data_IF_448211233828
#
_entry.id   IF_448211233828
#
_cell.length_a   1.000
_cell.length_b   1.000
_cell.length_c   1.000
_cell.angle_alpha   90.00
_cell.angle_beta   90.00
_cell.angle_gamma   90.00
#
_symmetry.space_group_name_H-M   'P 1'
#
loop_
_entity.id
_entity.type
_entity.pdbx_description
1 polymer ?
#
# COMPACT_ATOMS: atom_id res chain seq x y z
N UNK A 1 -23.44 113.06 34.21
CA UNK A 1 -25.39 113.44 33.64
C UNK A 1 -25.41 112.17 33.28
N UNK A 2 -26.34 111.43 33.84
CA UNK A 2 -27.28 110.75 33.34
C UNK A 2 -26.95 109.04 32.29
N UNK A 3 -27.55 108.60 33.24
CA UNK A 3 -27.69 106.50 32.49
C UNK A 3 -28.23 106.64 30.94
N UNK A 4 -28.00 105.30 30.86
CA UNK A 4 -28.90 104.33 30.61
C UNK A 4 -28.39 102.91 29.35
N UNK A 5 -28.57 101.68 30.46
CA UNK A 5 -28.37 100.25 29.61
C UNK A 5 -29.20 99.94 28.73
N UNK A 6 -28.14 99.17 27.84
CA UNK A 6 -28.83 97.90 28.09
C UNK A 6 -28.07 96.31 26.87
N UNK A 7 -27.62 95.36 27.63
CA UNK A 7 -28.05 94.20 27.16
C UNK A 7 -26.77 93.33 26.31
N UNK A 8 -26.29 92.79 26.95
CA UNK A 8 -25.03 91.54 26.41
C UNK A 8 -26.04 90.42 26.41
N UNK A 9 -26.50 90.13 25.11
CA UNK A 9 -26.35 88.93 24.58
C UNK A 9 -25.22 87.67 24.38
N UNK A 10 -25.47 86.59 25.41
CA UNK A 10 -24.51 85.60 25.54
C UNK A 10 -25.29 84.06 24.89
N UNK A 11 -24.58 84.01 23.25
CA UNK A 11 -25.01 82.92 22.63
C UNK A 11 -24.16 81.60 23.05
N UNK A 12 -25.33 80.75 23.44
CA UNK A 12 -24.43 79.63 24.36
C UNK A 12 -24.66 78.74 23.01
N UNK A 13 -23.72 78.31 22.12
CA UNK A 13 -23.82 77.31 20.96
C UNK A 13 -23.73 75.74 21.95
N UNK A 14 -24.74 75.30 21.86
CA UNK A 14 -24.93 73.72 22.38
C UNK A 14 -24.52 73.08 21.23
N UNK A 15 -23.28 73.04 21.24
CA UNK A 15 -22.68 71.48 19.85
C UNK A 15 -23.22 70.37 20.43
N UNK A 16 -24.07 70.13 20.00
CA UNK A 16 -25.00 68.81 19.65
C UNK A 16 -23.83 67.86 18.78
N UNK A 17 -23.12 66.95 19.56
CA UNK A 17 -22.51 65.94 18.82
C UNK A 17 -23.46 65.07 18.65
N UNK A 18 -24.07 65.01 17.83
CA UNK A 18 -24.76 63.85 16.94
C UNK A 18 -23.47 62.11 17.22
N UNK A 19 -23.57 61.40 17.90
CA UNK A 19 -22.71 59.95 17.84
C UNK A 19 -23.11 59.43 16.59
N UNK A 20 -22.69 60.05 15.67
CA UNK A 20 -22.81 58.48 14.12
C UNK A 20 -22.16 57.75 15.06
N UNK A 21 -23.08 56.55 15.19
CA UNK A 21 -23.55 55.00 15.56
C UNK A 21 -22.43 54.49 14.22
N UNK A 22 -21.24 54.28 14.44
CA UNK A 22 -20.28 54.09 13.23
C UNK A 22 -20.70 52.28 13.39
N UNK A 23 -20.80 51.81 12.60
CA UNK A 23 -21.41 50.24 12.48
C UNK A 23 -20.31 50.04 12.73
N UNK A 24 -19.93 48.68 13.28
CA UNK A 24 -18.84 47.88 13.54
C UNK A 24 -18.32 47.46 12.60
N UNK A 25 -16.75 47.43 12.61
CA UNK A 25 -15.77 46.91 11.70
C UNK A 25 -16.08 45.66 11.26
N UNK A 26 -16.21 45.03 10.12
CA UNK A 26 -16.57 43.50 9.34
C UNK A 26 -15.60 42.96 10.54
N UNK A 27 -15.91 41.60 11.08
CA UNK A 27 -15.22 40.83 11.76
C UNK A 27 -14.38 39.95 10.15
N UNK A 28 -12.78 40.00 10.64
CA UNK A 28 -12.17 40.41 9.85
C UNK A 28 -11.04 38.65 9.89
N UNK A 29 -11.31 37.45 8.96
CA UNK A 29 -10.61 36.46 8.95
C UNK A 29 -9.94 36.81 7.96
N UNK A 30 -8.84 36.17 7.51
CA UNK A 30 -7.56 36.20 6.27
C UNK A 30 -7.05 35.10 6.51
N UNK A 31 -6.61 34.32 5.04
CA UNK A 31 -5.73 33.18 4.60
C UNK A 31 -6.09 31.87 4.54
N UNK A 32 -7.90 31.93 5.08
CA UNK A 32 -8.56 31.25 4.90
C UNK A 32 -10.29 31.46 3.98
N UNK A 33 -10.78 30.29 3.87
CA UNK A 33 -11.76 30.68 2.92
C UNK A 33 -13.15 29.72 3.21
N UNK A 34 -14.13 29.73 3.66
CA UNK A 34 -15.32 28.70 3.82
C UNK A 34 -15.47 27.54 2.54
N UNK A 35 -15.56 26.48 2.95
CA UNK A 35 -15.47 25.23 1.88
C UNK A 35 -14.63 25.24 1.03
N UNK A 36 -12.92 25.61 1.21
CA UNK A 36 -11.58 25.39 0.41
C UNK A 36 -11.19 24.23 0.95
N UNK A 37 -10.68 24.01 -0.17
CA UNK A 37 -9.21 22.57 -0.31
C UNK A 37 -7.91 23.54 -0.08
N UNK A 38 -7.17 23.08 0.83
CA UNK A 38 -5.51 23.21 0.73
C UNK A 38 -4.63 22.02 0.56
N UNK A 39 -3.55 22.46 0.06
CA UNK A 39 -2.64 21.43 0.05
C UNK A 39 -1.72 21.52 1.31
N UNK A 40 -1.43 20.47 2.42
CA UNK A 40 -0.41 19.93 2.74
C UNK A 40 -0.37 20.71 3.99
N UNK A 41 -1.32 21.94 3.94
CA UNK A 41 -1.19 23.24 5.15
C UNK A 41 -1.78 24.31 4.63
N UNK A 42 -2.86 24.99 5.29
CA UNK A 42 -3.07 26.42 5.73
C UNK A 42 -2.97 27.22 6.84
N UNK A 43 -2.77 28.41 6.30
CA UNK A 43 -2.71 29.79 7.58
C UNK A 43 -3.61 30.52 7.54
N UNK A 44 -4.01 31.13 8.86
CA UNK A 44 -5.27 32.14 8.90
C UNK A 44 -4.70 32.99 10.23
N UNK A 45 -5.03 34.04 9.79
CA UNK A 45 -5.02 35.19 10.67
C UNK A 45 -6.28 35.88 11.16
N UNK A 46 -6.66 35.66 12.64
CA UNK A 46 -8.41 37.30 12.93
C UNK A 46 -7.94 38.14 13.22
N UNK A 47 -8.52 39.18 12.58
CA UNK A 47 -7.93 40.61 13.16
C UNK A 47 -8.45 40.79 14.64
N UNK A 48 -7.50 41.38 15.41
CA UNK A 48 -8.19 42.11 16.69
C UNK A 48 -8.32 43.57 16.60
N UNK A 49 -9.19 43.81 16.66
CA UNK A 49 -9.72 45.30 16.91
C UNK A 49 -9.99 45.44 18.59
N UNK A 50 -9.67 46.59 18.28
CA UNK A 50 -9.59 47.49 20.11
C UNK A 50 -11.22 47.64 20.51
N UNK A 51 -11.33 47.58 21.45
CA UNK A 51 -12.93 47.85 21.80
C UNK A 51 -13.80 46.38 21.65
N UNK A 52 -13.24 45.23 21.08
CA UNK A 52 -13.99 43.69 21.54
C UNK A 52 -13.33 42.71 21.75
N UNK A 53 -14.08 42.01 22.45
CA UNK A 53 -13.70 40.41 23.04
C UNK A 53 -13.85 39.56 21.82
N UNK A 54 -13.25 38.47 22.33
CA UNK A 54 -13.18 37.26 21.14
C UNK A 54 -13.27 35.67 21.48
N UNK A 55 -13.66 35.00 21.54
CA UNK A 55 -13.76 33.42 21.14
C UNK A 55 -13.84 33.05 19.64
N UNK A 56 -12.39 32.47 19.69
CA UNK A 56 -12.21 31.49 18.30
C UNK A 56 -11.67 30.02 18.75
N UNK A 57 -12.25 29.36 17.76
CA UNK A 57 -12.12 28.11 18.10
C UNK A 57 -11.77 27.86 16.48
N UNK A 58 -11.13 26.66 16.61
CA UNK A 58 -10.74 25.37 15.87
C UNK A 58 -11.42 24.26 16.28
N UNK A 59 -12.20 23.22 15.22
CA UNK A 59 -12.43 21.83 15.78
C UNK A 59 -13.08 22.12 17.37
N UNK A 60 -13.54 23.28 18.02
CA UNK A 60 -13.90 23.20 19.49
C UNK A 60 -12.85 23.53 20.24
N UNK A 61 -11.59 23.58 19.68
CA UNK A 61 -10.38 24.30 20.31
C UNK A 61 -9.34 25.95 20.37
N UNK A 62 -9.35 26.28 21.71
CA UNK A 62 -9.59 27.82 21.96
C UNK A 62 -7.99 28.01 20.16
N UNK A 63 -8.33 29.30 19.98
CA UNK A 63 -6.92 29.60 18.83
C UNK A 63 -6.90 30.85 18.87
N UNK A 64 -5.76 31.62 18.68
CA UNK A 64 -5.51 32.53 19.30
C UNK A 64 -5.41 33.95 18.01
N UNK A 65 -5.94 35.29 18.80
CA UNK A 65 -6.60 35.77 17.55
C UNK A 65 -5.67 37.16 17.56
N UNK A 66 -5.17 37.47 16.73
CA UNK A 66 -4.06 38.09 16.25
C UNK A 66 -2.35 38.36 15.98
N UNK A 67 -2.96 36.74 16.01
CA UNK A 67 -1.38 36.22 15.33
C UNK A 67 -1.94 34.96 14.52
N UNK A 68 -0.78 34.62 13.28
CA UNK A 68 -0.95 33.61 12.50
C UNK A 68 -1.40 31.84 13.00
N UNK A 69 -2.02 32.00 12.90
CA UNK A 69 -2.26 30.09 12.80
C UNK A 69 -2.36 29.20 11.67
N UNK A 70 -1.23 27.88 11.98
CA UNK A 70 -0.63 27.52 11.06
C UNK A 70 -0.99 26.09 11.53
N UNK A 71 -2.31 25.64 10.50
CA UNK A 71 -2.24 23.90 10.32
C UNK A 71 -1.75 23.35 9.50
N UNK A 72 -1.66 21.88 9.71
CA UNK A 72 -0.64 20.67 8.94
C UNK A 72 -1.41 19.84 8.92
N UNK A 73 -1.95 19.58 10.07
CA UNK A 73 -3.24 18.58 10.35
C UNK A 73 -3.96 18.26 9.12
N UNK A 74 -3.92 17.03 8.21
CA UNK A 74 -5.01 16.48 6.97
C UNK A 74 -6.37 16.25 8.06
N UNK A 75 -7.54 16.95 7.87
CA UNK A 75 -8.74 17.14 8.18
C UNK A 75 -9.62 18.10 7.43
N UNK A 76 -11.02 17.54 7.79
CA UNK A 76 -11.69 19.00 7.81
C UNK A 76 -11.79 19.27 9.34
N UNK A 77 -11.41 20.63 9.09
CA UNK A 77 -11.97 21.40 10.27
C UNK A 77 -13.14 22.66 10.09
N UNK A 78 -13.08 23.35 11.30
CA UNK A 78 -14.17 24.09 11.34
C UNK A 78 -13.43 25.11 12.65
N UNK A 79 -13.33 26.52 11.70
CA UNK A 79 -12.82 28.00 12.56
C UNK A 79 -14.20 28.41 12.83
N UNK A 80 -14.43 28.91 14.12
CA UNK A 80 -15.44 29.19 14.78
C UNK A 80 -15.21 30.74 15.41
N UNK A 81 -15.40 31.87 14.58
CA UNK A 81 -15.26 33.04 15.35
C UNK A 81 -16.21 33.77 16.31
N UNK A 82 -16.66 34.14 17.84
CA UNK A 82 -17.35 35.08 17.71
C UNK A 82 -17.00 36.15 18.44
N UNK A 83 -17.24 37.51 18.28
CA UNK A 83 -16.57 38.79 18.37
C UNK A 83 -18.02 39.77 19.09
N UNK A 84 -17.55 40.20 20.05
CA UNK A 84 -18.26 40.59 21.02
C UNK A 84 -17.80 42.51 21.05
N UNK A 85 -18.63 43.30 21.12
CA UNK A 85 -18.46 44.83 21.66
C UNK A 85 -18.02 44.82 22.52
N UNK A 86 -17.43 45.46 23.65
CA UNK A 86 -17.19 45.67 24.82
C UNK A 86 -18.26 46.96 25.23
N UNK A 87 -18.71 48.00 24.46
CA UNK A 87 -19.29 49.15 24.59
C UNK A 87 -21.15 48.70 24.32
N UNK A 88 -21.33 48.17 23.15
CA UNK A 88 -22.84 48.21 22.99
C UNK A 88 -23.16 46.35 23.39
N UNK A 89 -22.45 45.60 23.68
CA UNK A 89 -22.91 44.19 23.85
C UNK A 89 -22.79 43.22 22.49
N UNK A 90 -22.89 43.85 21.46
CA UNK A 90 -23.16 43.36 20.66
C UNK A 90 -22.34 41.97 19.91
N UNK A 91 -23.00 41.34 19.19
CA UNK A 91 -21.75 40.29 19.23
C UNK A 91 -22.24 39.46 17.57
N UNK A 92 -20.99 39.85 17.02
CA UNK A 92 -20.78 38.80 15.72
C UNK A 92 -20.32 37.66 15.73
N UNK A 93 -20.32 36.73 14.34
CA UNK A 93 -19.51 35.49 14.10
C UNK A 93 -19.48 35.41 12.81
N UNK A 94 -18.73 34.40 12.79
CA UNK A 94 -18.37 33.96 11.37
C UNK A 94 -18.07 32.13 11.54
N UNK A 95 -18.36 31.62 11.07
CA UNK A 95 -17.74 29.79 10.99
C UNK A 95 -17.14 29.42 9.23
N UNK A 96 -16.22 29.29 9.32
CA UNK A 96 -15.36 29.41 8.46
C UNK A 96 -14.52 27.54 8.08
N UNK A 97 -15.66 26.97 7.33
CA UNK A 97 -15.35 25.29 7.00
C UNK A 97 -13.58 25.17 5.89
N UNK A 98 -12.97 24.36 5.87
CA UNK A 98 -12.09 24.01 5.02
C UNK A 98 -11.44 22.62 5.45
N UNK A 99 -11.14 22.02 4.02
CA UNK A 99 -10.24 20.74 4.04
C UNK A 99 -8.77 20.96 4.18
N UNK A 100 -7.80 20.24 4.83
CA UNK A 100 -6.41 20.12 4.31
C UNK A 100 -5.98 19.24 3.67
N UNK A 101 -5.62 18.90 2.31
CA UNK A 101 -5.61 17.06 2.01
C UNK A 101 -3.70 16.96 1.99
N UNK A 102 -3.02 15.96 2.03
CA UNK A 102 -2.22 15.44 1.64
C UNK A 102 -2.05 15.54 0.00
N UNK A 103 -0.76 16.32 -0.67
CA UNK A 103 -0.54 16.43 -1.72
C UNK A 103 -0.08 14.79 -2.67
N UNK A 104 0.26 14.28 -1.91
CA UNK A 104 0.24 12.77 -2.17
C UNK A 104 -1.30 11.79 -2.69
N UNK A 105 -2.08 12.22 -2.33
CA UNK A 105 -3.62 11.76 -1.96
C UNK A 105 -3.73 11.90 -3.28
N UNK A 106 -3.55 13.48 -4.15
CA UNK A 106 -4.31 13.46 -5.49
C UNK A 106 -5.77 13.45 -5.37
N UNK A 107 -6.68 13.80 -4.63
CA UNK A 107 -7.94 13.97 -4.49
C UNK A 107 -8.92 12.74 -4.13
N UNK A 108 -8.29 11.36 -3.98
CA UNK A 108 -8.72 10.53 -3.26
C UNK A 108 -9.61 10.30 -2.16
N UNK A 109 -8.60 11.24 -1.34
CA UNK A 109 -9.14 11.03 0.30
C UNK A 109 -9.43 12.48 0.83
N UNK A 110 -10.16 13.34 0.15
CA UNK A 110 -10.75 14.80 1.00
C UNK A 110 -11.07 14.53 2.52
N UNK A 111 -10.28 14.93 3.61
CA UNK A 111 -10.43 15.37 4.53
C UNK A 111 -10.23 13.84 5.75
N UNK A 112 -9.48 12.81 5.22
CA UNK A 112 -9.28 11.82 5.62
C UNK A 112 -7.65 11.86 6.37
N UNK A 113 -7.40 11.67 7.14
CA UNK A 113 -6.16 11.98 8.29
C UNK A 113 -5.30 10.57 7.47
N UNK A 114 -3.75 10.87 7.56
CA UNK A 114 -3.23 10.06 7.18
C UNK A 114 -3.53 9.04 8.21
N UNK A 115 -3.72 7.52 7.64
CA UNK A 115 -3.99 6.44 8.75
C UNK A 115 -2.52 6.01 8.94
N UNK A 116 -1.79 5.87 10.06
CA UNK A 116 -0.67 4.67 10.32
C UNK A 116 -0.98 3.41 10.80
N UNK A 117 -0.76 2.77 10.12
CA UNK A 117 -0.90 0.97 10.87
C UNK A 117 -0.27 1.14 12.14
N UNK A 118 -1.22 0.72 12.82
CA UNK A 118 -0.84 0.45 14.34
C UNK A 118 -0.12 -0.51 14.29
N UNK A 119 1.35 -0.75 14.89
CA UNK A 119 1.98 -2.17 15.13
C UNK A 119 1.29 -3.17 15.45
N UNK A 120 1.44 -4.28 14.78
CA UNK A 120 0.96 -5.56 15.34
C UNK A 120 1.39 -6.64 17.03
N UNK A 121 0.56 -6.18 18.18
CA UNK A 121 0.86 -6.81 19.42
C UNK A 121 0.43 -8.16 18.96
N UNK A 122 2.48 -8.22 19.53
CA UNK A 122 2.30 -9.96 19.54
C UNK A 122 1.43 -10.51 20.80
N UNK A 123 0.78 -11.94 19.89
CA UNK A 123 0.52 -12.96 20.53
C UNK A 123 0.91 -13.60 21.98
N UNK A 124 -0.11 -13.85 22.65
CA UNK A 124 0.59 -14.57 23.93
C UNK A 124 1.13 -15.53 23.82
N UNK A 125 1.79 -16.66 24.65
CA UNK A 125 2.68 -17.73 24.08
C UNK A 125 1.38 -19.05 24.09
N UNK A 126 0.52 -18.77 25.28
CA UNK A 126 -0.43 -19.36 25.17
C UNK A 126 -1.79 -19.84 23.72
N UNK A 127 -1.90 -18.51 23.28
CA UNK A 127 -2.29 -18.67 21.81
C UNK A 127 -1.79 -19.63 20.82
N UNK A 128 -0.48 -19.96 20.91
CA UNK A 128 0.42 -20.36 20.02
C UNK A 128 -0.10 -21.87 20.59
N UNK A 129 -0.65 -22.73 21.76
CA UNK A 129 -0.61 -23.65 22.13
C UNK A 129 -1.50 -24.52 20.97
N UNK A 130 -0.49 -25.78 20.90
CA UNK A 130 -1.08 -26.76 20.02
C UNK A 130 -1.01 -26.68 18.66
N UNK A 131 -0.36 -25.76 18.21
CA UNK A 131 -0.39 -25.69 16.43
C UNK A 131 1.48 -25.59 15.85
N UNK A 132 1.65 -25.43 14.91
CA UNK A 132 3.05 -25.96 14.15
C UNK A 132 3.57 -25.03 13.27
N UNK A 133 4.42 -24.49 12.91
CA UNK A 133 5.37 -24.15 12.03
C UNK A 133 5.28 -24.86 10.97
N UNK A 134 4.30 -24.73 9.56
CA UNK A 134 4.24 -24.57 8.42
C UNK A 134 5.17 -23.77 7.42
N UNK A 135 6.32 -24.59 6.72
CA UNK A 135 6.91 -23.90 6.30
C UNK A 135 6.77 -23.87 4.62
N UNK A 136 7.10 -23.47 3.83
CA UNK A 136 7.42 -23.89 2.09
C UNK A 136 8.12 -23.19 1.87
N UNK A 137 9.34 -23.90 1.50
CA UNK A 137 10.87 -23.58 1.35
C UNK A 137 11.46 -24.50 0.20
N UNK A 138 12.11 -24.35 -0.58
CA UNK A 138 12.66 -25.44 -1.18
C UNK A 138 13.42 -25.94 -0.81
N UNK A 139 13.40 -27.39 -0.72
CA UNK A 139 14.74 -28.57 -0.55
C UNK A 139 15.94 -28.43 -0.70
N UNK A 140 16.14 -27.82 -2.22
CA UNK A 140 17.28 -27.56 -2.60
C UNK A 140 16.80 -26.04 -3.37
N UNK A 141 18.14 -25.30 -3.31
CA UNK A 141 18.28 -24.39 -4.18
C UNK A 141 19.89 -23.61 -4.47
N UNK A 142 19.93 -23.07 -5.98
CA UNK A 142 21.14 -22.50 -6.33
C UNK A 142 21.96 -21.69 -5.59
N UNK A 143 23.34 -21.81 -5.57
CA UNK A 143 24.63 -20.66 -4.50
C UNK A 143 24.19 -19.16 -4.96
N UNK A 144 24.25 -18.48 -3.98
CA UNK A 144 24.27 -16.85 -4.76
C UNK A 144 22.78 -16.43 -4.92
N UNK A 145 21.57 -17.03 -4.30
CA UNK A 145 20.40 -16.42 -4.92
C UNK A 145 20.08 -16.31 -3.66
N UNK A 146 19.02 -15.58 -2.58
CA UNK A 146 18.33 -15.67 -1.77
C UNK A 146 17.42 -16.65 -1.65
N UNK A 147 17.09 -17.27 -0.37
CA UNK A 147 16.31 -18.61 -0.35
C UNK A 147 14.80 -18.03 0.29
N UNK A 148 13.42 -17.77 -0.81
CA UNK A 148 12.04 -17.32 -0.30
C UNK A 148 12.02 -18.13 1.15
N UNK A 149 11.58 -17.81 2.25
CA UNK A 149 11.04 -18.53 3.00
C UNK A 149 9.48 -18.03 3.46
N UNK A 150 8.53 -18.79 3.40
CA UNK A 150 7.22 -18.27 3.80
C UNK A 150 7.12 -19.46 4.85
N UNK A 151 5.75 -18.91 6.18
CA UNK A 151 6.20 -19.61 7.52
C UNK A 151 4.22 -19.58 7.53
N UNK A 152 3.74 -20.52 7.70
CA UNK A 152 1.97 -20.65 8.29
C UNK A 152 2.30 -20.72 9.83
N UNK A 153 1.50 -20.53 10.53
CA UNK A 153 0.73 -21.01 11.87
C UNK A 153 0.13 -21.75 12.01
N UNK A 154 -0.25 -22.93 11.60
CA UNK A 154 -1.97 -24.09 12.05
C UNK A 154 -1.54 -24.80 12.68
N UNK A 155 -3.07 -25.23 13.23
CA UNK A 155 -3.09 -26.41 14.28
C UNK A 155 -3.29 -27.53 13.10
N UNK A 156 -2.95 -29.36 13.81
CA UNK A 156 -3.36 -30.36 13.04
C UNK A 156 -4.27 -30.87 12.51
N UNK A 157 -5.75 -29.51 13.27
CA UNK A 157 -6.92 -29.69 12.36
C UNK A 157 -7.09 -29.03 11.31
N UNK A 158 -6.11 -28.12 11.00
CA UNK A 158 -6.41 -27.34 10.18
C UNK A 158 -6.97 -25.59 10.20
N UNK A 159 -7.23 -25.42 11.57
CA UNK A 159 -7.30 -24.01 12.08
C UNK A 159 -6.30 -23.09 12.11
N UNK A 160 -6.45 -22.35 11.76
CA UNK A 160 -5.74 -21.09 11.80
C UNK A 160 -5.46 -20.60 13.00
N UNK A 161 -4.51 -20.56 13.91
CA UNK A 161 -5.14 -19.32 15.43
C UNK A 161 -4.93 -17.73 15.30
N UNK A 162 -4.18 -17.79 13.65
CA UNK A 162 -3.84 -16.13 13.58
C UNK A 162 -3.71 -15.42 14.71
N UNK A 163 -2.41 -15.63 14.83
CA UNK A 163 -1.55 -15.27 15.84
C UNK A 163 -0.44 -14.58 15.08
N UNK A 164 0.42 -13.54 15.95
CA UNK A 164 0.96 -12.51 16.03
C UNK A 164 2.10 -13.11 16.38
N UNK A 165 3.38 -12.78 15.41
CA UNK A 165 4.70 -12.67 16.50
C UNK A 165 5.86 -12.74 15.10
N UNK A 166 7.12 -12.75 15.98
CA UNK A 166 8.70 -12.54 15.17
C UNK A 166 8.95 -13.98 14.70
N UNK A 167 9.01 -14.17 13.52
CA UNK A 167 9.53 -15.88 13.53
C UNK A 167 11.47 -15.32 13.33
N UNK A 168 12.42 -16.03 14.07
CA UNK A 168 13.45 -15.81 14.05
C UNK A 168 14.12 -17.21 13.67
N UNK A 169 14.92 -17.08 12.82
CA UNK A 169 16.10 -18.17 12.46
C UNK A 169 17.52 -17.61 12.67
N UNK A 170 18.18 -18.59 13.78
CA UNK A 170 19.54 -17.60 14.60
C UNK A 170 20.42 -17.28 13.77
N UNK A 171 20.71 -16.24 13.72
CA UNK A 171 21.73 -15.79 13.04
C UNK A 171 21.15 -15.21 11.43
N UNK A 172 20.11 -15.14 11.13
CA UNK A 172 19.38 -14.71 9.98
C UNK A 172 18.58 -13.29 9.88
N UNK A 173 18.22 -12.72 9.42
CA UNK A 173 17.34 -11.76 9.63
C UNK A 173 16.01 -12.14 9.78
N UNK A 174 15.36 -11.69 10.90
CA UNK A 174 14.18 -12.40 11.44
C UNK A 174 12.51 -11.71 10.57
N UNK A 175 11.58 -12.21 10.43
CA UNK A 175 10.19 -11.58 9.99
C UNK A 175 8.91 -11.78 10.69
N UNK A 176 7.95 -10.81 10.46
CA UNK A 176 7.20 -10.66 11.20
C UNK A 176 5.33 -11.71 10.66
N UNK A 177 4.94 -12.83 11.23
CA UNK A 177 3.74 -13.28 11.17
C UNK A 177 2.87 -12.78 11.43
N UNK A 178 2.32 -12.71 10.52
CA UNK A 178 0.40 -11.15 10.44
C UNK A 178 -0.37 -12.32 10.72
N UNK A 179 -1.71 -12.49 11.70
CA UNK A 179 -2.39 -13.09 11.65
C UNK A 179 -2.28 -14.92 11.15
N UNK A 180 -1.27 -15.15 11.74
CA UNK A 180 -0.38 -16.72 11.47
C UNK A 180 0.15 -16.68 9.80
N UNK A 181 0.57 -15.86 9.47
CA UNK A 181 1.16 -16.07 7.78
C UNK A 181 2.77 -14.45 7.98
N UNK A 182 3.35 -15.28 7.21
CA UNK A 182 4.67 -14.14 7.38
C UNK A 182 5.46 -14.34 6.41
N UNK A 183 6.12 -13.97 6.23
CA UNK A 183 7.59 -14.17 4.77
C UNK A 183 8.85 -13.36 5.33
N UNK A 184 9.96 -13.86 4.42
CA UNK A 184 11.09 -13.50 4.56
C UNK A 184 12.13 -14.06 3.39
N UNK A 185 13.41 -13.94 3.98
CA UNK A 185 14.61 -14.84 2.97
C UNK A 185 15.33 -15.69 4.06
N UNK A 186 16.40 -16.52 3.72
CA UNK A 186 17.56 -16.43 3.73
C UNK A 186 18.54 -16.05 3.17
N UNK A 187 19.68 -15.35 3.36
CA UNK A 187 20.61 -14.99 2.78
C UNK A 187 21.30 -16.23 1.63
N UNK A 188 21.62 -15.76 0.89
CA UNK A 188 22.63 -16.28 -0.52
C UNK A 188 23.38 -17.00 -0.11
N UNK A 189 23.51 -18.47 0.32
CA UNK A 189 24.84 -19.03 0.69
C UNK A 189 25.69 -19.10 -0.76
N UNK A 190 27.26 -18.89 -0.72
CA UNK A 190 27.53 -19.07 -1.63
C UNK A 190 28.89 -20.56 -1.59
N UNK A 191 28.40 -21.15 -0.62
CA UNK A 191 28.82 -22.70 -0.39
C UNK A 191 27.74 -23.45 -0.55
N UNK A 192 28.47 -24.59 -1.95
CA UNK A 192 27.45 -25.79 -1.77
C UNK A 192 27.54 -26.91 -0.60
N UNK A 193 25.98 -27.73 -0.42
CA UNK A 193 25.98 -28.79 0.42
C UNK A 193 24.79 -28.46 1.26
N UNK A 194 24.51 -28.80 2.12
CA UNK A 194 23.28 -29.15 3.20
C UNK A 194 23.62 -28.05 4.21
N UNK A 195 22.58 -27.32 4.48
CA UNK A 195 22.51 -26.43 5.60
C UNK A 195 21.43 -26.84 6.31
N UNK A 196 21.33 -26.87 7.52
CA UNK A 196 20.50 -27.23 8.77
C UNK A 196 20.66 -25.53 9.29
N UNK A 197 18.92 -25.41 9.36
CA UNK A 197 18.58 -24.24 10.23
C UNK A 197 17.13 -24.41 11.00
N UNK A 198 16.87 -23.68 11.94
CA UNK A 198 15.94 -24.05 12.89
C UNK A 198 14.98 -22.66 13.07
N UNK A 199 13.78 -22.41 12.39
CA UNK A 199 12.54 -21.70 13.02
C UNK A 199 12.08 -21.83 13.96
N UNK A 200 12.00 -20.77 14.63
CA UNK A 200 11.61 -20.41 16.19
C UNK A 200 10.45 -19.12 16.33
N UNK A 201 9.70 -19.74 16.99
CA UNK A 201 8.42 -18.53 16.97
C UNK A 201 7.30 -18.98 18.11
N UNK A 202 7.64 -18.06 19.75
CA UNK A 202 6.99 -18.49 20.50
C UNK A 202 6.76 -19.45 21.41
N UNK A 203 7.79 -20.52 21.32
CA UNK A 203 7.86 -22.10 21.65
C UNK A 203 7.66 -22.95 20.54
N UNK A 204 7.21 -22.41 19.61
CA UNK A 204 7.37 -23.54 18.22
C UNK A 204 8.68 -23.53 18.11
N UNK A 205 8.95 -24.22 17.30
CA UNK A 205 10.28 -24.75 16.46
C UNK A 205 9.61 -25.79 15.12
N UNK A 206 10.80 -25.28 13.82
CA UNK A 206 10.73 -25.78 12.85
C UNK A 206 11.86 -26.42 12.04
N UNK A 207 12.20 -27.55 11.60
CA UNK A 207 13.67 -27.40 11.15
C UNK A 207 13.11 -27.07 9.65
N UNK A 208 14.69 -26.71 8.89
CA UNK A 208 14.65 -25.97 7.86
C UNK A 208 15.79 -26.56 7.52
N UNK A 209 15.74 -27.81 6.25
CA UNK A 209 16.65 -28.63 5.49
C UNK A 209 17.13 -27.99 3.84
N UNK A 210 18.07 -27.29 3.11
CA UNK A 210 18.22 -26.90 2.30
C UNK A 210 19.53 -27.49 1.67
N UNK A 211 19.59 -27.99 0.31
CA UNK A 211 20.89 -28.26 -0.15
C UNK A 211 21.04 -27.03 -1.34
N UNK A 212 22.01 -26.68 -1.32
CA UNK A 212 22.46 -25.73 -1.91
C UNK A 212 23.34 -25.87 -3.31
N UNK A 213 23.17 -25.76 -4.11
CA UNK A 213 23.46 -26.73 -5.95
C UNK A 213 24.94 -25.22 -6.30
N UNK A 214 25.76 -25.62 -6.30
CA UNK A 214 27.37 -25.17 -7.37
C UNK A 214 26.76 -25.32 -8.81
N UNK A 215 27.02 -24.51 -9.83
CA UNK A 215 27.48 -25.47 -10.82
C UNK A 215 26.02 -25.61 -11.78
N UNK A 216 25.19 -25.01 -11.12
CA UNK A 216 23.79 -25.51 -11.90
C UNK A 216 23.49 -25.07 -13.36
N UNK A 217 23.43 -26.14 -13.65
CA UNK A 217 23.05 -26.04 -15.61
C UNK A 217 21.86 -25.52 -16.14
N UNK A 218 21.55 -24.34 -16.27
CA UNK A 218 20.51 -24.19 -16.39
C UNK A 218 19.50 -24.11 -17.69
N UNK A 219 18.65 -24.62 -17.98
CA UNK A 219 18.02 -24.69 -19.44
C UNK A 219 17.31 -22.86 -19.33
N UNK A 220 17.49 -22.26 -20.42
CA UNK A 220 17.69 -21.27 -20.98
C UNK A 220 16.37 -21.22 -21.93
N UNK A 221 15.72 -20.24 -21.68
CA UNK A 221 14.06 -20.85 -22.15
C UNK A 221 13.90 -18.79 -22.44
N UNK A 222 13.29 -18.68 -23.88
CA UNK A 222 12.66 -17.03 -24.33
C UNK A 222 11.80 -17.61 -25.51
N UNK A 223 11.32 -16.60 -26.40
CA UNK A 223 10.44 -16.70 -27.65
C UNK A 223 9.11 -17.40 -27.34
N UNK A 224 9.11 -17.86 -28.02
CA UNK A 224 7.31 -18.80 -28.50
C UNK A 224 7.27 -20.11 -27.75
N UNK A 225 6.74 -20.56 -27.04
CA UNK A 225 6.75 -22.18 -26.71
C UNK A 225 4.90 -22.49 -27.63
N UNK A 226 5.07 -23.40 -28.40
CA UNK A 226 4.00 -23.86 -29.02
C UNK A 226 4.16 -25.48 -28.57
N UNK A 227 2.89 -25.87 -28.76
CA UNK A 227 2.70 -27.28 -28.59
C UNK A 227 2.38 -27.74 -26.86
N UNK A 228 2.83 -28.91 -26.80
CA UNK A 228 2.59 -29.59 -25.18
C UNK A 228 4.21 -29.39 -24.41
N UNK A 229 4.47 -28.92 -23.59
CA UNK A 229 6.04 -28.25 -22.91
C UNK A 229 5.82 -28.96 -21.28
N UNK A 230 6.52 -29.79 -21.11
CA UNK A 230 7.00 -30.48 -19.33
C UNK A 230 8.30 -29.99 -18.95
N UNK A 231 8.20 -29.00 -18.18
CA UNK A 231 9.54 -28.74 -17.06
C UNK A 231 9.52 -29.79 -16.16
N UNK A 232 10.08 -31.02 -15.86
CA UNK A 232 9.88 -32.17 -14.94
C UNK A 232 10.14 -31.65 -13.68
N UNK A 233 10.05 -32.49 -12.40
CA UNK A 233 10.08 -31.47 -11.10
C UNK A 233 11.58 -31.55 -10.95
N UNK A 234 11.80 -30.45 -9.88
CA UNK A 234 13.24 -30.01 -10.04
C UNK A 234 13.95 -29.24 -11.09
N UNK A 235 13.30 -29.04 -11.75
CA UNK A 235 13.93 -27.92 -13.10
C UNK A 235 14.59 -27.31 -13.10
N UNK A 236 15.57 -26.62 -13.94
CA UNK A 236 16.40 -25.32 -13.56
C UNK A 236 16.21 -24.67 -14.47
N UNK A 237 15.27 -23.59 -14.63
CA UNK A 237 14.49 -22.78 -15.64
C UNK A 237 15.35 -21.44 -15.37
N UNK A 238 15.98 -20.93 -16.88
CA UNK A 238 16.40 -19.23 -16.90
C UNK A 238 15.81 -18.85 -18.14
N UNK A 239 14.69 -18.11 -17.76
CA UNK A 239 13.95 -17.55 -18.66
C UNK A 239 14.55 -16.19 -19.20
N UNK A 240 15.62 -15.92 -20.10
CA UNK A 240 16.37 -15.08 -20.46
C UNK A 240 16.37 -14.04 -21.31
N UNK A 241 14.77 -13.92 -21.93
CA UNK A 241 14.16 -13.09 -22.22
C UNK A 241 12.59 -12.96 -22.76
N UNK A 242 11.71 -12.80 -23.43
CA UNK A 242 10.56 -12.34 -23.12
C UNK A 242 10.25 -13.63 -23.74
N UNK A 243 9.03 -14.34 -22.75
CA UNK A 243 8.66 -15.87 -22.77
C UNK A 243 6.94 -15.91 -23.46
N UNK A 244 6.75 -16.44 -24.72
CA UNK A 244 5.12 -16.98 -24.55
C UNK A 244 4.69 -17.65 -24.90
N UNK A 245 3.64 -18.48 -23.89
CA UNK A 245 3.03 -19.33 -23.92
C UNK A 245 2.08 -19.42 -25.32
N UNK A 246 1.94 -19.55 -26.46
CA UNK A 246 0.72 -19.55 -27.60
C UNK A 246 -0.36 -20.16 -26.92
N UNK A 247 -1.51 -20.10 -27.74
CA UNK A 247 -2.67 -19.97 -28.16
C UNK A 247 -2.81 -21.40 -28.70
N UNK A 248 -3.42 -22.39 -27.66
CA UNK A 248 -3.60 -23.65 -27.64
C UNK A 248 -2.11 -24.22 -27.09
N UNK A 249 -1.09 -23.62 -26.70
CA UNK A 249 -0.48 -24.53 -25.74
C UNK A 249 -0.42 -24.64 -24.66
N UNK A 250 0.52 -26.16 -24.32
CA UNK A 250 0.00 -25.87 -22.71
C UNK A 250 1.83 -26.67 -21.68
N UNK A 251 2.23 -25.33 -20.93
CA UNK A 251 3.02 -25.60 -19.91
C UNK A 251 2.95 -26.18 -19.04
N UNK A 252 3.49 -27.19 -18.61
CA UNK A 252 3.83 -27.84 -17.30
C UNK A 252 4.69 -28.32 -16.53
N UNK A 253 4.71 -27.89 -15.01
CA UNK A 253 6.16 -26.96 -14.47
C UNK A 253 5.81 -28.13 -13.30
N UNK A 254 6.83 -28.94 -13.18
CA UNK A 254 6.88 -29.53 -11.49
C UNK A 254 7.14 -28.96 -10.74
N UNK A 255 7.05 -29.89 -9.49
CA UNK A 255 7.75 -29.49 -7.67
C UNK A 255 9.15 -29.60 -8.03
N UNK A 256 9.52 -28.44 -7.14
CA UNK A 256 10.90 -27.65 -7.19
C UNK A 256 11.70 -27.43 -8.00
N UNK A 257 10.89 -27.09 -8.99
CA UNK A 257 11.57 -26.10 -10.19
C UNK A 257 11.64 -24.82 -9.91
N UNK A 258 13.17 -24.68 -9.68
CA UNK A 258 13.09 -22.93 -9.76
C UNK A 258 13.40 -22.10 -10.86
N UNK A 259 12.66 -21.49 -11.22
CA UNK A 259 12.36 -20.59 -12.62
C UNK A 259 13.00 -19.13 -11.85
N UNK A 260 14.39 -19.05 -12.53
CA UNK A 260 14.97 -17.36 -12.61
C UNK A 260 14.76 -17.12 -13.63
N UNK A 261 14.44 -15.49 -13.55
CA UNK A 261 13.64 -14.70 -14.67
C UNK A 261 14.52 -13.61 -14.77
N UNK A 262 14.68 -13.31 -15.70
CA UNK A 262 15.85 -11.98 -16.03
C UNK A 262 15.18 -10.71 -15.69
N UNK A 263 16.37 -9.49 -15.51
CA UNK A 263 15.31 -8.36 -15.11
C UNK A 263 14.47 -8.15 -16.16
N UNK A 264 13.56 -7.02 -15.81
CA UNK A 264 12.57 -6.61 -17.11
C UNK A 264 11.74 -7.61 -18.07
N UNK A 265 11.99 -9.32 -17.72
CA UNK A 265 11.38 -9.89 -18.42
C UNK A 265 9.96 -10.26 -18.40
N UNK A 266 8.88 -10.14 -19.02
CA UNK A 266 7.07 -10.38 -19.43
C UNK A 266 7.26 -11.81 -19.44
N UNK A 267 6.30 -12.55 -18.71
CA UNK A 267 5.78 -13.64 -19.60
C UNK A 267 4.48 -13.54 -20.04
N UNK A 268 4.40 -13.98 -21.56
CA UNK A 268 2.88 -13.90 -21.74
C UNK A 268 2.04 -14.91 -22.02
N UNK A 269 0.91 -15.66 -21.33
CA UNK A 269 0.14 -16.18 -21.56
C UNK A 269 -0.92 -16.74 -22.05
N UNK A 270 -1.15 -16.99 -23.20
CA UNK A 270 -2.49 -17.11 -24.48
C UNK A 270 -2.60 -18.50 -24.19
N UNK A 271 -1.96 -19.46 -23.35
CA UNK A 271 -2.45 -20.87 -23.17
C UNK A 271 -2.84 -21.22 -21.98
N UNK A 272 -2.42 -22.56 -21.60
CA UNK A 272 -2.61 -23.27 -19.95
C UNK A 272 -1.24 -23.55 -19.41
N UNK A 273 -1.45 -22.47 -18.12
CA UNK A 273 -0.02 -22.66 -17.84
C UNK A 273 -0.38 -23.58 -16.19
N UNK A 274 0.31 -24.65 -15.71
CA UNK A 274 -0.04 -25.50 -14.49
C UNK A 274 1.56 -25.34 -13.98
N UNK A 275 1.35 -24.97 -12.70
CA UNK A 275 2.29 -25.04 -11.98
C UNK A 275 2.08 -25.65 -10.71
N UNK A 276 2.79 -26.97 -10.76
CA UNK A 276 2.34 -28.23 -9.97
C UNK A 276 3.40 -27.90 -8.86
N UNK A 277 3.91 -27.57 -7.66
CA UNK A 277 4.06 -27.45 -6.45
C UNK A 277 3.94 -28.46 -5.65
N UNK A 278 4.77 -28.97 -4.81
CA UNK A 278 4.22 -29.01 -3.42
C UNK A 278 4.91 -28.54 -2.13
N UNK A 279 4.11 -28.52 -1.10
CA UNK A 279 4.41 -27.64 -0.25
C UNK A 279 5.61 -27.57 0.67
N UNK A 280 6.62 -29.37 0.39
CA UNK A 280 7.95 -29.51 1.04
C UNK A 280 8.74 -29.45 -0.13
N UNK A 281 8.60 -29.02 -1.67
CA UNK A 281 8.90 -28.61 -2.96
C UNK A 281 8.20 -28.17 -3.71
N UNK A 282 8.17 -26.84 -3.06
CA UNK A 282 7.52 -25.75 -3.73
C UNK A 282 8.38 -25.59 -5.19
N UNK A 283 7.40 -24.59 -6.17
CA UNK A 283 7.91 -24.21 -7.54
C UNK A 283 8.55 -22.64 -7.01
N UNK A 284 9.78 -21.81 -7.34
CA UNK A 284 9.59 -20.63 -6.75
C UNK A 284 10.18 -19.79 -8.01
N UNK A 285 9.58 -18.79 -8.46
CA UNK A 285 9.95 -17.95 -9.76
C UNK A 285 10.11 -17.09 -8.94
N UNK A 286 11.80 -15.80 -9.88
CA UNK A 286 12.07 -15.32 -8.97
C UNK A 286 13.45 -14.62 -9.40
N UNK A 287 13.98 -13.27 -9.30
CA UNK A 287 14.70 -12.84 -9.86
C UNK A 287 16.33 -13.04 -9.39
N UNK A 288 17.54 -13.02 -10.17
CA UNK A 288 18.51 -12.85 -9.73
C UNK A 288 18.98 -12.34 -8.45
N UNK A 289 18.34 -11.31 -7.93
CA UNK A 289 18.26 -10.34 -7.07
C UNK A 289 16.92 -9.85 -6.77
N UNK A 290 16.32 -9.27 -5.88
CA UNK A 290 15.06 -8.60 -5.64
C UNK A 290 15.44 -7.20 -5.91
N UNK A 291 16.80 -6.28 -5.99
CA UNK A 291 16.85 -5.37 -7.03
C UNK A 291 16.85 -4.99 -8.14
N UNK A 292 17.37 -6.01 -8.96
CA UNK A 292 16.92 -6.07 -10.47
C UNK A 292 15.33 -7.25 -10.74
N UNK A 293 14.23 -6.76 -10.54
CA UNK A 293 13.21 -7.42 -10.41
C UNK A 293 13.13 -7.72 -11.82
N UNK A 294 12.04 -8.86 -12.21
CA UNK A 294 11.93 -9.13 -13.28
C UNK A 294 9.94 -8.70 -13.50
N UNK A 295 9.49 -8.96 -14.76
CA UNK A 295 8.19 -8.15 -15.17
C UNK A 295 7.07 -9.11 -14.48
N UNK A 296 6.47 -8.93 -15.38
CA UNK A 296 5.18 -10.19 -14.76
C UNK A 296 4.61 -11.06 -15.31
N UNK A 297 3.71 -11.53 -15.30
CA UNK A 297 2.90 -12.89 -16.11
C UNK A 297 1.59 -11.73 -16.69
N UNK A 298 1.79 -11.70 -18.46
CA UNK A 298 0.59 -11.03 -19.27
C UNK A 298 -0.43 -11.90 -19.27
N UNK A 299 -1.55 -12.34 -19.04
CA UNK A 299 -2.29 -13.27 -19.18
C UNK A 299 -3.68 -13.08 -19.76
N UNK A 300 -3.73 -13.41 -20.92
CA UNK A 300 -4.51 -12.84 -22.15
C UNK A 300 -5.46 -13.60 -22.66
N UNK A 301 -6.58 -13.06 -22.94
CA UNK A 301 -7.81 -13.97 -23.42
C UNK A 301 -8.43 -15.04 -23.36
N UNK A 302 -9.01 -16.29 -23.36
CA UNK A 302 -9.20 -17.34 -22.31
C UNK A 302 -8.13 -18.76 -22.20
N UNK A 303 -6.87 -17.97 -21.65
CA UNK A 303 -6.04 -18.95 -21.14
C UNK A 303 -6.23 -18.92 -19.46
N UNK A 304 -5.37 -19.92 -19.30
CA UNK A 304 -5.77 -20.94 -17.65
C UNK A 304 -4.34 -20.34 -16.78
N UNK A 305 -4.42 -19.87 -16.07
CA UNK A 305 -3.02 -19.81 -14.98
C UNK A 305 -3.46 -20.67 -14.12
N UNK A 306 -2.82 -21.96 -13.46
CA UNK A 306 -3.18 -22.74 -12.58
C UNK A 306 -1.48 -22.81 -11.83
N UNK A 307 -1.71 -22.01 -10.48
CA UNK A 307 -0.75 -22.86 -9.78
C UNK A 307 -0.87 -23.32 -8.11
N UNK A 308 0.06 -24.26 -8.09
CA UNK A 308 -0.11 -24.86 -6.63
C UNK A 308 1.14 -24.49 -5.80
N UNK A 309 1.23 -24.75 -5.15
CA UNK A 309 2.57 -24.57 -3.92
C UNK A 309 3.58 -23.82 -4.65
N UNK A 310 3.53 -22.78 -4.90
CA UNK A 310 4.79 -21.76 -6.05
C UNK A 310 4.71 -20.65 -4.96
N UNK A 311 5.83 -19.65 -4.98
CA UNK A 311 6.55 -18.99 -4.48
C UNK A 311 6.58 -18.00 -5.50
N UNK A 312 6.12 -16.36 -5.28
CA UNK A 312 6.74 -15.69 -6.90
C UNK A 312 7.87 -14.46 -5.77
N UNK A 313 8.25 -14.09 -5.93
CA UNK A 313 9.09 -13.45 -5.60
C UNK A 313 9.98 -12.26 -6.53
N UNK A 314 9.97 -11.01 -6.24
CA UNK A 314 10.68 -9.27 -6.73
C UNK A 314 9.99 -9.30 -8.81
N UNK A 315 8.95 -9.70 -8.71
CA UNK A 315 8.36 -9.03 -9.63
C UNK A 315 7.74 -7.41 -10.18
N UNK A 316 7.45 -7.08 -10.59
CA UNK A 316 7.06 -5.47 -11.34
C UNK A 316 8.16 -4.57 -11.56
N UNK A 317 8.78 -4.93 -12.41
CA UNK A 317 10.13 -3.98 -13.05
C UNK A 317 10.06 -3.11 -13.38
N UNK A 318 8.70 -2.27 -13.88
CA UNK A 318 8.20 -1.53 -15.04
C UNK A 318 7.54 -0.42 -13.68
N UNK A 319 7.95 0.32 -13.12
CA UNK A 319 7.37 1.49 -11.96
C UNK A 319 6.13 2.41 -13.02
N UNK A 320 6.09 2.32 -14.73
CA UNK A 320 5.65 3.46 -15.02
C UNK A 320 4.89 1.85 -16.05
N UNK A 321 4.16 0.96 -15.62
CA UNK A 321 3.24 -0.03 -16.39
C UNK A 321 2.14 0.49 -16.91
N UNK A 322 1.80 0.87 -15.95
CA UNK A 322 0.15 1.17 -16.67
C UNK A 322 0.21 2.40 -17.08
N UNK A 323 -0.90 3.07 -18.09
CA UNK A 323 -0.74 4.13 -18.84
C UNK A 323 -1.76 5.54 -17.56
N UNK A 324 -1.44 6.88 -17.88
CA UNK A 324 -2.44 7.77 -17.07
C UNK A 324 -3.84 7.22 -16.55
N UNK A 325 -3.83 7.52 -15.62
CA UNK A 325 -5.14 8.61 -14.86
C UNK A 325 -4.60 9.42 -14.36
N UNK A 326 -5.25 10.56 -14.36
CA UNK A 326 -4.80 12.42 -14.37
C UNK A 326 -4.21 12.17 -12.88
N UNK A 327 -3.68 12.08 -12.27
CA UNK A 327 -2.91 11.80 -11.12
C UNK A 327 -0.92 11.37 -10.70
N UNK A 328 -0.69 10.14 -11.60
CA UNK A 328 0.43 9.61 -11.56
C UNK A 328 1.61 10.08 -12.98
N UNK A 329 2.62 10.38 -13.05
CA UNK A 329 3.83 11.19 -13.92
C UNK A 329 4.40 10.02 -15.25
N UNK A 330 3.55 9.01 -15.14
CA UNK A 330 3.66 8.08 -15.93
C UNK A 330 3.15 8.32 -17.14
N UNK A 331 3.48 8.48 -18.26
CA UNK A 331 3.24 8.79 -19.65
C UNK A 331 3.47 7.40 -20.94
N UNK A 332 3.33 6.52 -19.90
CA UNK A 332 3.64 4.94 -21.21
C UNK A 332 2.19 4.99 -22.41
N UNK A 333 2.54 5.87 -23.78
CA UNK A 333 1.48 5.48 -24.14
C UNK A 333 0.99 3.24 -24.83
N UNK A 334 -0.44 3.40 -25.24
CA UNK A 334 -1.15 2.19 -25.62
C UNK A 334 -1.14 1.29 -24.66
N UNK A 335 -0.75 1.19 -23.27
CA UNK A 335 -0.91 0.74 -21.87
C UNK A 335 -2.07 1.08 -21.94
N UNK A 336 -2.75 -0.18 -20.94
CA UNK A 336 -3.95 0.08 -19.97
C UNK A 336 -4.07 1.23 -19.12
N UNK A 337 -5.03 1.64 -18.59
CA UNK A 337 -4.90 3.09 -17.95
C UNK A 337 -5.56 2.25 -16.29
N UNK A 338 -4.77 2.67 -15.17
CA UNK A 338 -4.68 2.21 -13.50
C UNK A 338 -4.59 3.52 -12.81
N UNK A 339 -5.13 3.41 -11.97
CA UNK A 339 -4.68 4.27 -10.30
C UNK A 339 -3.34 3.89 -9.99
N UNK A 340 -2.57 2.75 -10.23
CA UNK A 340 -1.64 3.19 -9.51
C UNK A 340 -0.85 2.52 -11.34
N UNK A 341 0.63 3.40 -10.80
CA UNK A 341 1.29 2.82 -12.44
C UNK A 341 2.05 1.61 -12.30
N UNK A 342 2.72 1.20 -11.39
CA UNK A 342 3.59 0.20 -10.88
C UNK A 342 3.00 -1.01 -11.44
N UNK A 343 4.13 -2.15 -12.69
CA UNK A 343 3.58 -3.51 -13.14
C UNK A 343 3.20 -4.39 -12.32
N UNK A 344 2.11 -5.02 -12.66
CA UNK A 344 1.33 -6.44 -11.43
C UNK A 344 2.25 -8.04 -11.68
N UNK A 345 2.46 -8.11 -10.69
CA UNK A 345 2.51 -9.98 -10.80
C UNK A 345 1.27 -10.71 -12.03
N UNK A 346 0.62 -10.34 -11.69
CA UNK A 346 -0.40 -10.68 -12.74
C UNK A 346 -1.00 -9.49 -13.31
N UNK A 347 -0.85 -9.39 -14.87
CA UNK A 347 -1.77 -8.71 -15.54
C UNK A 347 -3.00 -9.57 -16.23
N UNK A 348 -4.05 -9.35 -16.38
CA UNK A 348 -5.10 -10.31 -16.98
C UNK A 348 -6.05 -9.56 -17.97
N UNK A 349 -6.33 -9.58 -19.36
CA UNK A 349 -7.08 -9.31 -20.38
C UNK A 349 -7.92 -10.08 -20.68
N UNK A 350 -9.04 -9.60 -21.07
CA UNK A 350 -10.31 -10.58 -21.98
C UNK A 350 -11.00 -11.89 -21.19
N UNK A 351 -11.31 -11.69 -20.44
CA UNK A 351 -11.82 -13.51 -19.34
C UNK A 351 -10.76 -14.59 -19.38
N UNK A 352 -9.41 -14.49 -18.73
CA UNK A 352 -8.55 -15.27 -18.50
C UNK A 352 -9.22 -16.07 -17.02
N UNK A 353 -8.98 -17.17 -16.88
CA UNK A 353 -8.91 -17.81 -15.19
C UNK A 353 -7.37 -17.88 -14.59
N UNK A 354 -7.09 -17.58 -13.36
CA UNK A 354 -6.06 -17.60 -12.28
C UNK A 354 -6.71 -18.20 -11.35
N UNK A 355 -5.75 -19.52 -10.99
CA UNK A 355 -5.87 -20.14 -9.99
C UNK A 355 -4.70 -20.81 -8.93
N UNK A 356 -4.87 -19.94 -7.98
CA UNK A 356 -3.74 -20.41 -6.58
C UNK A 356 -4.05 -20.60 -5.67
N UNK A 357 -3.45 -21.85 -5.36
CA UNK A 357 -3.49 -22.75 -4.31
C UNK A 357 -2.04 -22.83 -3.50
N UNK A 358 -2.41 -22.70 -2.18
CA UNK A 358 -0.81 -22.38 -1.61
C UNK A 358 -0.23 -22.31 -1.98
N UNK A 359 -0.45 -20.81 -2.42
CA UNK A 359 0.88 -20.06 -3.25
C UNK A 359 1.76 -19.01 -2.39
N UNK A 360 2.78 -18.64 -2.78
CA UNK A 360 2.62 -17.05 -2.07
C UNK A 360 3.24 -15.63 -3.18
N UNK A 361 3.08 -14.64 -2.93
CA UNK A 361 3.35 -13.86 -4.03
C UNK A 361 3.92 -12.76 -2.47
N UNK A 362 5.34 -12.19 -2.72
CA UNK A 362 6.08 -11.52 -1.68
C UNK A 362 7.00 -10.75 -2.18
N UNK A 363 7.14 -9.84 -1.57
CA UNK A 363 8.23 -8.60 -1.71
C UNK A 363 8.08 -7.93 -3.06
N UNK A 364 7.07 -7.90 -3.90
CA UNK A 364 6.68 -7.24 -5.48
C UNK A 364 7.30 -6.20 -5.55
N UNK A 365 8.13 -5.52 -6.23
CA UNK A 365 8.49 -4.39 -6.73
C UNK A 365 6.77 -3.52 -7.25
N UNK A 366 6.11 -3.68 -7.82
CA UNK A 366 4.58 -3.48 -8.17
C UNK A 366 3.66 -4.30 -7.37
N UNK A 367 2.41 -4.21 -8.29
CA UNK A 367 0.91 -4.45 -7.45
C UNK A 367 0.73 -6.14 -7.44
N UNK A 368 0.05 -6.49 -7.06
CA UNK A 368 -0.41 -8.17 -7.13
C UNK A 368 -0.60 -8.27 -8.11
N UNK A 369 -1.81 -8.00 -8.76
CA UNK A 369 -2.62 -8.33 -9.94
C UNK A 369 -3.21 -6.95 -10.14
N UNK A 370 -4.13 -7.25 -11.50
CA UNK A 370 -4.45 -6.73 -12.11
C UNK A 370 -5.60 -7.09 -13.44
N UNK A 371 -6.78 -6.86 -13.35
CA UNK A 371 -7.57 -7.25 -14.50
C UNK A 371 -8.57 -6.24 -15.10
N UNK A 372 -8.16 -6.61 -16.65
CA UNK A 372 -9.56 -5.56 -17.63
C UNK A 372 -10.17 -6.28 -18.48
N UNK A 373 -11.57 -6.40 -17.98
CA UNK A 373 -12.54 -7.07 -18.45
C UNK A 373 -12.49 -8.65 -18.39
N UNK A 374 -12.96 -8.96 -17.22
CA UNK A 374 -13.60 -9.61 -16.62
C UNK A 374 -12.94 -11.51 -16.56
N UNK A 375 -11.76 -11.07 -16.08
CA UNK A 375 -10.88 -12.19 -15.55
C UNK A 375 -11.57 -13.06 -14.14
N UNK A 376 -11.11 -13.84 -13.69
CA UNK A 376 -11.54 -14.86 -12.60
C UNK A 376 -10.07 -14.81 -11.87
N UNK A 377 -10.23 -14.57 -10.72
CA UNK A 377 -8.97 -15.05 -9.81
C UNK A 377 -9.79 -15.79 -8.33
N UNK A 378 -9.55 -17.10 -8.82
CA UNK A 378 -9.38 -17.87 -7.59
C UNK A 378 -7.88 -18.34 -7.02
N UNK A 379 -8.20 -17.40 -5.40
CA UNK A 379 -7.27 -17.30 -4.95
C UNK A 379 -7.32 -18.17 -3.11
N UNK A 380 -6.63 -19.27 -3.38
CA UNK A 380 -6.94 -20.33 -1.96
C UNK A 380 -5.77 -20.61 -0.77
N UNK A 381 -5.25 -20.20 0.23
CA UNK A 381 -4.47 -20.71 0.89
C UNK A 381 -3.27 -19.93 0.78
N UNK A 382 -3.51 -18.41 0.23
CA UNK A 382 -1.96 -17.82 -0.04
C UNK A 382 -1.86 -16.94 0.51
N UNK A 383 -0.33 -16.35 0.64
CA UNK A 383 0.13 -15.52 1.21
C UNK A 383 0.06 -14.43 0.10
N UNK A 384 -0.21 -13.11 0.21
CA UNK A 384 0.51 -12.31 -0.58
C UNK A 384 0.80 -11.19 0.70
N UNK A 385 1.97 -10.66 0.46
CA UNK A 385 2.70 -9.64 1.35
C UNK A 385 4.26 -8.88 0.60
N UNK A 386 4.06 -7.67 1.70
CA UNK A 386 5.18 -6.64 0.73
C UNK A 386 5.05 -6.14 -1.15
N UNK A 387 3.76 -5.62 -1.46
CA UNK A 387 3.64 -5.66 -2.63
C UNK A 387 2.93 -3.68 -2.65
N UNK A 388 3.34 -2.92 -3.74
CA UNK A 388 2.77 -1.61 -3.31
C UNK A 388 1.16 -1.47 -3.29
N UNK A 389 0.22 -2.52 -4.10
CA UNK A 389 -0.71 -2.30 -3.91
C UNK A 389 -1.27 -3.92 -4.23
N UNK A 390 -2.41 -4.24 -4.12
CA UNK A 390 -3.54 -5.22 -4.49
C UNK A 390 -3.84 -5.45 -5.97
N UNK A 391 -3.95 -3.46 -6.56
CA UNK A 391 -4.22 -3.76 -7.79
C UNK A 391 -5.84 -3.45 -8.20
N UNK A 392 -6.31 -3.37 -9.04
CA UNK A 392 -7.39 -2.96 -9.89
C UNK A 392 -7.95 -4.30 -10.54
N UNK A 393 -9.25 -4.71 -10.34
CA UNK A 393 -9.87 -5.53 -11.04
C UNK A 393 -11.47 -5.06 -11.43
N UNK A 394 -10.93 -4.85 -13.10
CA UNK A 394 -12.46 -4.25 -13.18
C UNK A 394 -13.40 -5.17 -14.12
N UNK A 395 -14.80 -5.35 -14.33
CA UNK A 395 -15.50 -6.47 -14.43
C UNK A 395 -15.36 -7.90 -14.65
N UNK A 396 -14.66 -8.31 -13.27
CA UNK A 396 -14.06 -9.48 -13.51
C UNK A 396 -14.54 -9.78 -11.54
N UNK A 397 -14.20 -11.17 -11.49
CA UNK A 397 -14.57 -11.40 -9.72
C UNK A 397 -13.05 -12.19 -9.35
N UNK A 398 -12.88 -11.56 -8.04
CA UNK A 398 -12.07 -12.10 -6.76
C UNK A 398 -12.67 -13.03 -5.82
N UNK A 399 -11.80 -14.24 -5.83
CA UNK A 399 -12.50 -15.51 -4.79
C UNK A 399 -11.51 -15.64 -4.11
N UNK A 400 -11.15 -14.87 -2.45
CA UNK A 400 -10.30 -15.36 -1.48
C UNK A 400 -10.79 -16.23 -0.50
N UNK A 401 -10.12 -17.12 -0.67
CA UNK A 401 -10.39 -18.28 0.63
C UNK A 401 -9.50 -18.23 1.64
N UNK A 402 -9.23 -18.75 2.57
CA UNK A 402 -8.26 -19.03 3.53
C UNK A 402 -6.56 -18.46 3.32
N UNK A 403 -7.02 -16.88 2.60
CA UNK A 403 -5.23 -16.54 2.28
C UNK A 403 -5.12 -15.31 3.38
N UNK A 404 -3.84 -14.66 3.28
CA UNK A 404 -3.78 -13.92 3.95
C UNK A 404 -3.28 -12.64 3.55
N UNK A 405 -3.41 -11.59 3.15
CA UNK A 405 -3.08 -10.26 2.53
C UNK A 405 -2.78 -9.19 3.98
N UNK A 406 -1.25 -8.85 3.42
CA UNK A 406 -0.53 -7.89 4.43
C UNK A 406 0.31 -7.28 4.42
N UNK A 407 1.52 -5.97 4.82
CA UNK A 407 1.64 -5.14 4.60
C UNK A 407 1.98 -5.03 2.64
N UNK A 408 0.65 -4.43 2.67
CA UNK A 408 0.55 -3.75 0.85
C UNK A 408 -0.60 -2.35 1.51
N UNK A 409 0.39 -1.33 1.27
CA UNK A 409 1.50 -0.94 0.65
C UNK A 409 2.55 -1.65 1.34
N UNK A 410 3.83 -2.23 1.39
CA UNK A 410 5.25 -2.84 2.38
C UNK A 410 5.13 -1.67 3.11
N UNK A 411 5.02 -2.49 4.41
CA UNK A 411 5.59 -0.92 5.23
C UNK A 411 6.87 -1.06 5.58
N UNK A 412 7.35 0.51 5.51
CA UNK A 412 8.88 0.43 5.33
C UNK A 412 9.56 0.61 6.75
N UNK A 413 10.34 -0.69 6.95
CA UNK A 413 10.76 -0.23 8.11
C UNK A 413 11.40 0.68 8.94
#
# INVERSE_FOLDING_TARGET
MQLKNKLVAILAAVVWTASLNAADPPLAVSGVADKTIYQDQVTFFITRDAGFDYDARLDGEPVPVGTNVTITVMDYHELAVWRTNLTTTATSNVLIRFVIIESERVGTEEGIAKWIPIPPIPSAPGEFAGADIHLMIPPSFPTGIEVPVVAWVRRPDGTVPRVNGVLEIPGQTTFTIFRGAGSGFLPASYMAGTRNFNALLSGLSANINIQFESGVNWTRVGGTLSGSITWPANSRIYITNTLTLATGATLIVGSGTIILVAPGVDIYVDGQLFFNGLTNAPIVVTPQSRNMPWGGFMIRGTAQFNATATIFTGSGADPCWYAQHQSDRCGTPNRPSSHRPEQSLFHTTNTPTLNLADCAAIYLKGQFGHAIHAATFNINRTLVQRCISGGQYDNGSIIMRDSVVVEVPEASD
#
